data_IF_690067591300
#
_entry.id   IF_690067591300
#
_cell.length_a   1.000
_cell.length_b   1.000
_cell.length_c   1.000
_cell.angle_alpha   90.00
_cell.angle_beta   90.00
_cell.angle_gamma   90.00
#
_symmetry.space_group_name_H-M   'P 1'
#
loop_
_entity.id
_entity.type
_entity.pdbx_description
1 polymer ?
#
# COMPACT_ATOMS: atom_id res chain seq x y z
N UNK A 1 5.27 -32.63 -34.14
CA UNK A 1 4.68 -31.49 -33.22
C UNK A 1 5.38 -30.47 -33.28
N UNK A 2 5.14 -29.25 -33.16
CA UNK A 2 5.00 -28.47 -33.28
C UNK A 2 5.42 -27.59 -31.94
N UNK A 3 6.95 -26.79 -31.50
CA UNK A 3 7.26 -26.51 -30.12
C UNK A 3 6.23 -24.93 -30.51
N UNK A 4 5.19 -25.06 -29.25
CA UNK A 4 4.46 -23.74 -29.10
C UNK A 4 5.46 -22.53 -28.42
N UNK A 5 6.30 -21.65 -29.07
CA UNK A 5 6.97 -20.42 -28.10
C UNK A 5 5.88 -20.04 -27.23
N UNK A 6 5.43 -19.88 -26.50
CA UNK A 6 4.69 -18.68 -25.72
C UNK A 6 5.65 -17.89 -25.85
N UNK A 7 5.20 -16.70 -26.37
CA UNK A 7 5.73 -15.25 -26.17
C UNK A 7 5.56 -14.38 -24.20
N UNK A 8 6.28 -13.73 -24.48
CA UNK A 8 6.28 -13.29 -22.85
C UNK A 8 4.65 -12.64 -23.15
N UNK A 9 4.65 -12.79 -21.57
CA UNK A 9 2.67 -12.30 -22.08
C UNK A 9 2.90 -10.45 -22.06
N UNK A 10 2.25 -10.04 -23.22
CA UNK A 10 1.65 -8.92 -23.96
C UNK A 10 0.91 -8.15 -23.04
N UNK A 11 1.91 -7.16 -22.46
CA UNK A 11 1.63 -5.73 -21.36
C UNK A 11 0.81 -5.03 -22.36
N UNK A 12 -0.74 -4.90 -22.05
CA UNK A 12 -1.76 -4.49 -22.78
C UNK A 12 -1.31 -2.63 -22.37
N UNK A 13 -0.82 -1.86 -23.36
CA UNK A 13 -0.42 -0.42 -22.71
C UNK A 13 -2.09 0.44 -22.98
N UNK A 14 -2.45 0.78 -21.47
CA UNK A 14 -2.85 1.09 -21.31
C UNK A 14 -3.31 2.79 -21.34
N UNK A 15 -4.05 3.21 -22.67
CA UNK A 15 -3.93 4.62 -23.03
C UNK A 15 -4.43 5.54 -21.86
N UNK A 16 -5.77 4.99 -21.51
CA UNK A 16 -6.48 5.56 -20.12
C UNK A 16 -6.91 4.13 -19.43
N UNK A 17 -5.86 5.00 -17.92
CA UNK A 17 -6.34 4.01 -17.41
C UNK A 17 -7.84 4.10 -16.07
N UNK A 18 -8.38 4.89 -16.23
CA UNK A 18 -9.10 5.46 -15.69
C UNK A 18 -10.82 4.64 -16.38
N UNK A 19 -10.51 4.86 -17.94
CA UNK A 19 -11.58 4.47 -18.62
C UNK A 19 -11.55 2.42 -18.59
N UNK A 20 -9.90 2.43 -18.52
CA UNK A 20 -9.96 0.69 -18.60
C UNK A 20 -10.11 0.32 -16.97
N UNK A 21 -10.61 0.82 -16.05
CA UNK A 21 -10.49 0.02 -14.70
C UNK A 21 -11.88 -1.02 -14.74
N UNK A 22 -10.99 -1.94 -14.37
CA UNK A 22 -12.43 -3.34 -14.35
C UNK A 22 -13.31 -3.40 -12.98
N UNK A 23 -12.74 -2.87 -12.02
CA UNK A 23 -13.24 -2.45 -10.36
C UNK A 23 -12.81 -0.93 -10.69
N UNK A 24 -13.90 -0.20 -9.64
CA UNK A 24 -14.10 0.92 -9.23
C UNK A 24 -13.27 0.53 -7.77
N UNK A 25 -12.12 1.49 -7.41
CA UNK A 25 -11.64 1.43 -5.91
C UNK A 25 -11.96 3.26 -5.49
N UNK A 26 -12.06 4.32 -6.49
CA UNK A 26 -12.89 5.30 -6.00
C UNK A 26 -13.41 5.36 -4.80
N UNK A 27 -13.78 6.87 -4.01
CA UNK A 27 -14.90 7.15 -2.75
C UNK A 27 -13.37 6.96 -1.85
N UNK A 28 -14.51 6.85 -0.56
CA UNK A 28 -14.43 7.03 0.90
C UNK A 28 -14.43 5.38 1.34
N UNK A 29 -13.17 5.39 2.19
CA UNK A 29 -13.23 3.97 3.22
C UNK A 29 -12.85 4.08 4.48
N UNK A 30 -13.10 3.48 4.90
CA UNK A 30 -12.54 3.16 6.31
C UNK A 30 -11.63 1.99 6.94
N UNK A 31 -10.75 2.04 7.46
CA UNK A 31 -10.06 1.03 7.90
C UNK A 31 -11.19 -0.40 8.73
N UNK A 32 -11.33 -1.54 8.48
CA UNK A 32 -12.11 -2.94 9.56
C UNK A 32 -10.41 -3.16 9.83
N UNK A 33 -10.25 -2.71 11.22
CA UNK A 33 -9.53 -3.87 12.01
C UNK A 33 -10.11 -4.60 12.70
N UNK A 34 -10.42 -6.33 12.26
CA UNK A 34 -10.30 -7.59 12.37
C UNK A 34 -9.35 -8.20 12.21
N UNK A 35 -8.35 -8.40 11.88
CA UNK A 35 -6.36 -8.80 11.93
C UNK A 35 -5.65 -8.10 12.90
N UNK A 36 -4.77 -8.83 13.38
CA UNK A 36 -4.10 -8.03 14.14
C UNK A 36 -4.34 -6.71 15.19
N UNK A 37 -5.47 -6.92 15.34
CA UNK A 37 -5.27 -5.63 16.57
C UNK A 37 -4.81 -5.35 17.47
N UNK A 38 -3.73 -6.17 18.33
CA UNK A 38 -3.11 -5.71 18.86
C UNK A 38 -1.87 -5.03 18.49
N UNK A 39 -1.53 -5.38 17.24
CA UNK A 39 -0.31 -4.37 16.09
C UNK A 39 -0.79 -2.76 15.26
N UNK A 40 -2.26 -2.95 15.71
CA UNK A 40 -2.88 -1.94 14.69
C UNK A 40 -3.37 -1.28 15.67
N UNK A 41 -4.10 -0.89 16.59
CA UNK A 41 -4.74 -0.22 17.45
C UNK A 41 -3.65 -0.26 18.28
N UNK A 42 -2.63 -0.85 19.25
CA UNK A 42 -1.98 -0.38 19.94
C UNK A 42 -0.12 -0.48 19.40
N UNK A 43 0.28 0.53 20.12
CA UNK A 43 1.44 0.41 19.75
C UNK A 43 2.35 -0.62 20.68
N UNK A 44 3.06 -1.33 19.89
CA UNK A 44 3.54 -3.00 20.29
C UNK A 44 5.11 -2.40 21.42
N UNK A 45 5.09 -2.98 21.91
CA UNK A 45 6.44 -2.75 23.11
C UNK A 45 7.62 -2.92 21.85
N UNK A 46 8.78 -2.57 22.24
CA UNK A 46 9.87 -1.87 21.52
C UNK A 46 10.53 -3.28 21.48
N UNK A 47 11.07 -3.59 19.97
CA UNK A 47 11.31 -4.82 19.94
C UNK A 47 10.20 -6.35 20.07
N UNK A 48 9.37 -5.20 19.91
CA UNK A 48 8.11 -6.99 19.57
C UNK A 48 8.27 -6.69 17.91
N UNK A 49 8.85 -7.95 17.72
CA UNK A 49 9.05 -8.06 16.47
C UNK A 49 8.01 -8.75 15.45
N UNK A 50 7.02 -9.83 15.85
CA UNK A 50 6.27 -10.77 15.88
C UNK A 50 5.83 -11.07 14.46
N UNK A 51 6.05 -11.70 14.04
CA UNK A 51 5.52 -11.50 12.57
C UNK A 51 6.10 -11.17 10.98
N UNK A 52 7.47 -10.75 11.50
CA UNK A 52 8.54 -10.39 10.87
C UNK A 52 9.77 -10.98 10.91
N UNK A 53 10.21 -11.71 9.71
CA UNK A 53 11.45 -12.51 9.89
C UNK A 53 12.63 -11.12 9.69
N UNK A 54 13.42 -10.59 10.67
CA UNK A 54 14.30 -9.51 10.64
C UNK A 54 15.64 -10.08 10.59
N UNK A 55 17.08 -9.47 9.85
CA UNK A 55 18.03 -9.63 9.84
C UNK A 55 19.16 -9.19 11.29
N UNK A 56 20.13 -9.49 11.12
CA UNK A 56 20.34 -9.04 12.72
C UNK A 56 20.80 -7.62 12.78
N UNK A 57 20.86 -7.01 11.74
CA UNK A 57 20.55 -5.65 11.67
C UNK A 57 19.43 -5.05 11.91
N UNK A 58 18.00 -5.78 11.00
CA UNK A 58 16.78 -5.23 11.21
C UNK A 58 16.69 -5.41 13.01
N UNK A 59 17.02 -6.62 13.53
CA UNK A 59 16.39 -6.89 15.05
C UNK A 59 17.05 -5.74 15.87
N UNK A 60 18.23 -5.29 15.60
CA UNK A 60 18.66 -4.11 16.56
C UNK A 60 18.38 -2.99 16.13
N UNK A 61 17.93 -2.53 15.43
CA UNK A 61 17.23 -1.25 14.68
C UNK A 61 15.85 -1.35 15.75
N UNK A 62 14.94 -2.39 15.54
CA UNK A 62 14.06 -2.57 16.17
C UNK A 62 13.75 -2.96 17.50
N UNK A 63 15.25 -2.83 18.36
CA UNK A 63 15.35 -3.38 19.87
C UNK A 63 15.85 -1.82 20.62
N UNK A 64 16.26 -0.89 19.08
CA UNK A 64 17.13 0.54 19.82
C UNK A 64 16.04 1.54 19.63
N UNK A 65 14.89 1.02 19.08
CA UNK A 65 13.83 2.69 18.52
C UNK A 65 13.41 3.46 19.86
N UNK A 66 13.32 3.85 19.90
CA UNK A 66 12.84 5.05 21.05
C UNK A 66 12.09 6.37 20.47
N UNK A 67 10.44 6.63 20.53
CA UNK A 67 9.79 7.30 19.98
C UNK A 67 10.18 8.87 20.23
N UNK A 68 10.54 9.10 21.20
CA UNK A 68 11.13 10.87 21.52
C UNK A 68 12.19 11.13 20.24
N UNK A 69 13.01 10.26 19.93
CA UNK A 69 14.08 10.47 19.12
C UNK A 69 13.91 10.67 17.81
N UNK A 70 12.71 10.31 17.40
CA UNK A 70 11.74 10.25 16.15
C UNK A 70 11.06 11.61 16.36
N UNK A 71 10.18 11.71 17.03
CA UNK A 71 9.58 12.90 17.64
C UNK A 71 10.67 14.44 17.31
N UNK A 72 11.67 14.26 18.23
CA UNK A 72 12.99 15.16 18.63
C UNK A 72 13.65 15.45 16.96
N UNK A 73 13.49 14.67 15.91
CA UNK A 73 14.05 14.60 14.81
C UNK A 73 13.30 14.98 13.57
N UNK A 74 11.82 15.51 13.92
CA UNK A 74 11.09 15.78 12.84
C UNK A 74 10.65 14.54 12.07
N UNK A 75 10.61 13.31 12.33
CA UNK A 75 10.72 11.82 11.83
C UNK A 75 9.38 10.90 12.32
N UNK A 76 8.19 12.16 12.65
CA UNK A 76 6.96 11.44 13.21
C UNK A 76 6.11 10.74 12.29
N UNK A 77 6.52 10.71 10.71
CA UNK A 77 6.16 10.05 9.73
C UNK A 77 6.65 8.78 9.10
N UNK A 78 7.68 8.06 10.04
CA UNK A 78 8.02 6.56 9.52
C UNK A 78 7.52 5.92 9.46
N UNK A 79 6.41 5.82 10.36
CA UNK A 79 5.08 4.99 10.24
C UNK A 79 4.22 5.05 8.91
N UNK A 80 4.26 6.28 8.75
CA UNK A 80 2.81 6.27 7.49
C UNK A 80 4.00 6.49 6.25
N UNK A 81 4.64 5.81 6.46
CA UNK A 81 5.48 5.62 4.71
C UNK A 81 4.53 4.38 4.04
N UNK A 82 4.77 4.12 2.85
CA UNK A 82 3.79 4.01 1.91
C UNK A 82 3.96 2.34 2.33
N UNK A 83 4.93 1.58 2.54
CA UNK A 83 4.95 0.15 3.57
C UNK A 83 4.05 -0.10 4.63
N UNK A 84 3.76 0.95 5.28
CA UNK A 84 3.46 1.17 6.86
C UNK A 84 1.99 1.93 6.67
N UNK A 85 1.60 2.64 5.93
CA UNK A 85 0.25 3.54 5.93
C UNK A 85 -1.07 2.71 5.82
N UNK A 86 -1.00 1.60 5.05
CA UNK A 86 -2.38 0.72 4.78
C UNK A 86 -2.76 -0.11 6.04
N UNK A 87 -1.19 0.05 6.60
CA UNK A 87 -1.94 -1.09 7.77
C UNK A 87 -2.32 0.04 8.86
N UNK A 88 -1.98 1.46 9.02
CA UNK A 88 -2.68 2.15 10.00
C UNK A 88 -4.10 2.28 10.28
N UNK A 89 -4.60 2.46 11.47
CA UNK A 89 -6.31 2.80 11.29
C UNK A 89 -6.53 4.08 10.92
N UNK A 90 -6.81 4.23 9.37
CA UNK A 90 -7.28 5.44 8.26
C UNK A 90 -8.18 5.17 7.45
N UNK A 91 -9.03 6.50 7.44
CA UNK A 91 -9.60 6.85 6.32
C UNK A 91 -8.65 6.81 4.93
N UNK A 92 -9.22 6.43 4.00
CA UNK A 92 -9.05 6.77 2.86
C UNK A 92 -9.95 7.65 1.73
N UNK A 93 -9.69 8.31 0.84
CA UNK A 93 -10.06 8.96 -0.21
C UNK A 93 -9.34 8.76 -1.30
N UNK A 94 -9.96 8.00 -1.93
CA UNK A 94 -9.51 7.37 -3.43
C UNK A 94 -10.02 8.13 -4.29
N UNK A 95 -9.50 8.79 -5.45
CA UNK A 95 -10.07 9.94 -6.57
C UNK A 95 -9.23 9.83 -7.63
N UNK A 96 -9.03 10.07 -9.15
CA UNK A 96 -8.24 10.52 -10.03
C UNK A 96 -8.07 11.79 -10.42
N UNK A 97 -6.76 11.86 -10.13
CA UNK A 97 -5.92 13.29 -10.56
C UNK A 97 -6.33 13.85 -11.84
N UNK A 98 -5.99 12.17 -12.71
CA UNK A 98 -6.37 12.53 -14.14
C UNK A 98 -6.39 11.07 -14.69
N UNK A 99 -6.82 11.22 -16.14
CA UNK A 99 -6.90 9.76 -16.22
C UNK A 99 -5.92 8.52 -16.26
N UNK A 100 -4.53 9.15 -16.17
CA UNK A 100 -3.36 7.80 -15.73
C UNK A 100 -2.75 7.85 -14.41
N UNK A 101 -3.31 8.88 -13.53
CA UNK A 101 -2.90 8.83 -12.09
C UNK A 101 -4.15 8.93 -11.01
N UNK A 102 -4.17 8.13 -9.98
CA UNK A 102 -5.01 7.44 -8.94
C UNK A 102 -4.48 8.37 -7.58
N UNK A 103 -5.11 8.69 -6.62
CA UNK A 103 -4.72 9.54 -5.52
C UNK A 103 -5.28 8.98 -4.10
N UNK A 104 -4.61 7.97 -3.96
CA UNK A 104 -4.95 7.87 -2.09
C UNK A 104 -4.70 9.16 -1.34
N UNK A 105 -5.55 9.40 -0.42
CA UNK A 105 -5.15 10.01 0.84
C UNK A 105 -5.79 9.83 1.93
N UNK A 106 -5.10 9.73 3.13
CA UNK A 106 -5.33 9.13 4.59
C UNK A 106 -5.53 10.39 5.20
N UNK A 107 -6.48 10.54 6.21
CA UNK A 107 -6.70 10.77 7.17
C UNK A 107 -5.77 10.70 8.19
N UNK A 108 -4.97 9.36 8.78
CA UNK A 108 -4.33 9.18 9.82
C UNK A 108 -2.87 9.61 8.84
N UNK A 109 -1.99 10.57 9.62
CA UNK A 109 -0.58 11.33 8.87
C UNK A 109 -0.99 12.11 8.06
N UNK A 110 -1.95 12.30 6.77
CA UNK A 110 -2.45 13.76 6.02
C UNK A 110 -1.13 12.96 4.80
N UNK A 111 -1.48 11.56 4.33
CA UNK A 111 -0.40 11.34 3.82
C UNK A 111 -1.33 10.97 2.36
N UNK A 112 -0.11 11.58 0.96
CA UNK A 112 -1.04 11.38 -0.24
C UNK A 112 -0.13 10.51 -0.85
N UNK A 113 -0.66 9.33 -1.49
CA UNK A 113 -0.01 8.77 -2.34
C UNK A 113 -0.74 8.50 -4.13
N UNK A 114 0.27 8.71 -4.72
CA UNK A 114 0.00 8.85 -6.58
C UNK A 114 0.27 7.42 -7.31
N UNK A 115 -0.43 6.98 -7.67
CA UNK A 115 -0.39 5.62 -8.91
C UNK A 115 -0.47 5.88 -9.90
N UNK A 116 0.36 5.88 -10.50
CA UNK A 116 0.53 5.86 -12.05
C UNK A 116 0.55 5.30 -12.72
N UNK A 117 -0.38 5.38 -13.91
CA UNK A 117 -0.57 3.92 -15.08
C UNK A 117 0.60 4.44 -16.11
N UNK A 118 0.76 3.42 -17.13
CA UNK A 118 1.65 3.54 -18.59
C UNK A 118 2.49 4.84 -18.31
N UNK A 119 1.87 6.27 -20.02
CA UNK A 119 3.43 6.62 -20.31
C UNK A 119 3.45 7.77 -18.83
N UNK A 120 2.03 8.57 -17.69
CA UNK A 120 2.60 8.94 -16.67
C UNK A 120 3.56 8.39 -15.40
N UNK A 121 3.89 7.22 -15.60
CA UNK A 121 4.89 6.36 -14.59
C UNK A 121 6.03 7.42 -14.96
N UNK A 122 6.66 7.85 -13.96
CA UNK A 122 8.00 8.44 -13.76
C UNK A 122 8.74 8.29 -12.73
N UNK A 123 9.72 9.32 -12.26
CA UNK A 123 10.66 8.73 -11.26
C UNK A 123 10.20 10.34 -9.80
N UNK A 124 9.08 10.89 -10.18
CA UNK A 124 8.83 11.41 -9.09
C UNK A 124 7.94 11.07 -7.85
N UNK A 125 8.57 11.25 -6.74
CA UNK A 125 8.46 10.81 -5.38
C UNK A 125 9.54 9.87 -4.55
N UNK A 126 10.92 9.33 -5.83
CA UNK A 126 12.23 9.30 -5.22
C UNK A 126 12.50 9.80 -3.86
N UNK A 127 12.85 8.70 -2.86
CA UNK A 127 13.16 9.80 -1.30
C UNK A 127 12.20 10.33 -0.52
N UNK A 128 10.91 10.30 -1.00
CA UNK A 128 9.98 10.78 -0.62
C UNK A 128 9.04 9.29 1.13
N UNK A 129 8.58 9.43 1.75
CA UNK A 129 7.58 8.82 2.31
C UNK A 129 6.50 7.97 1.74
N UNK A 130 6.33 7.98 0.67
CA UNK A 130 5.52 7.69 -0.42
C UNK A 130 6.67 7.04 -1.54
N UNK A 131 7.44 7.31 -1.62
CA UNK A 131 8.65 6.75 -2.90
C UNK A 131 7.47 6.95 -4.26
N UNK A 132 7.59 6.22 -5.46
CA UNK A 132 7.77 5.93 -6.74
C UNK A 132 6.36 5.11 -6.98
N UNK A 133 5.29 5.25 -6.90
CA UNK A 133 4.31 3.66 -7.32
C UNK A 133 3.93 4.04 -8.82
N UNK A 134 4.28 2.55 -9.21
CA UNK A 134 3.97 2.12 -10.82
C UNK A 134 2.53 1.45 -10.55
N UNK A 135 1.38 2.09 -11.13
CA UNK A 135 0.20 1.14 -11.05
C UNK A 135 0.11 0.40 -12.86
N UNK A 136 -0.52 -0.94 -12.66
CA UNK A 136 -1.27 -1.20 -13.47
C UNK A 136 -2.67 -2.04 -13.07
N UNK A 137 -3.50 -2.53 -14.34
CA UNK A 137 -4.82 -3.31 -14.36
C UNK A 137 -4.46 -4.67 -14.41
N UNK A 138 -4.84 -5.90 -13.73
CA UNK A 138 -4.64 -7.27 -14.25
C UNK A 138 -6.13 -7.34 -14.42
N UNK A 139 -5.87 -7.35 -15.95
CA UNK A 139 -7.69 -7.54 -16.44
C UNK A 139 -7.99 -9.35 -16.36
N UNK A 140 -8.93 -9.70 -15.64
CA UNK A 140 -9.40 -10.84 -16.04
C UNK A 140 -10.64 -10.93 -17.22
N UNK A 141 -10.23 -11.65 -18.19
CA UNK A 141 -11.26 -11.73 -19.60
C UNK A 141 -12.02 -12.79 -19.30
N UNK A 142 -13.02 -13.34 -19.94
CA UNK A 142 -13.98 -14.17 -20.14
C UNK A 142 -13.13 -14.95 -21.34
N UNK A 143 -12.26 -15.49 -21.28
CA UNK A 143 -11.63 -16.61 -22.18
C UNK A 143 -10.50 -15.51 -23.19
N UNK A 144 -9.78 -16.42 -23.80
CA UNK A 144 -8.99 -15.60 -24.74
C UNK A 144 -9.53 -14.60 -25.39
N UNK A 145 -9.21 -13.22 -25.04
CA UNK A 145 -9.43 -12.21 -25.68
C UNK A 145 -11.29 -11.43 -25.61
N UNK A 146 -11.67 -12.41 -24.90
CA UNK A 146 -13.16 -12.09 -23.94
C UNK A 146 -13.01 -10.74 -23.96
N UNK A 147 -14.59 -10.18 -23.35
CA UNK A 147 -14.50 -9.06 -22.72
C UNK A 147 -13.80 -8.97 -21.24
N UNK A 148 -13.54 -7.46 -20.86
CA UNK A 148 -13.12 -7.80 -19.43
C UNK A 148 -14.27 -8.17 -18.36
N UNK A 149 -14.18 -8.69 -17.15
CA UNK A 149 -15.32 -9.29 -15.99
C UNK A 149 -14.86 -8.99 -14.99
N UNK A 150 -13.59 -9.05 -14.49
CA UNK A 150 -13.07 -7.77 -13.06
C UNK A 150 -11.62 -8.06 -13.96
N UNK A 151 -10.93 -7.76 -12.50
CA UNK A 151 -9.76 -7.47 -12.55
C UNK A 151 -9.33 -6.89 -11.13
N UNK A 152 -7.56 -6.51 -10.96
CA UNK A 152 -7.12 -6.20 -9.82
C UNK A 152 -6.20 -5.27 -10.14
N UNK A 153 -6.18 -3.96 -9.25
CA UNK A 153 -5.16 -2.93 -9.27
C UNK A 153 -4.03 -3.54 -8.79
N UNK A 154 -2.97 -3.72 -9.41
CA UNK A 154 -1.25 -4.30 -9.23
C UNK A 154 -0.52 -2.32 -9.01
N UNK A 155 0.06 -2.43 -7.83
CA UNK A 155 1.36 -1.69 -7.56
C UNK A 155 2.46 -2.00 -7.22
N UNK A 156 3.34 -1.57 -7.85
CA UNK A 156 5.06 -1.76 -7.47
C UNK A 156 5.62 -0.18 -6.93
N UNK A 157 5.59 0.02 -5.45
CA UNK A 157 6.58 1.06 -5.23
C UNK A 157 7.79 0.86 -5.03
N UNK A 158 8.54 2.14 -5.22
CA UNK A 158 10.16 1.98 -4.83
C UNK A 158 10.71 3.33 -4.86
N UNK A 159 12.09 3.00 -3.87
CA UNK A 159 12.34 4.45 -4.20
C UNK A 159 11.72 5.11 -2.68
N UNK A 160 11.35 4.58 -2.02
CA UNK A 160 10.92 5.06 -0.51
C UNK A 160 11.80 5.66 0.66
N UNK A 161 11.67 6.27 1.20
CA UNK A 161 12.75 6.62 2.37
C UNK A 161 12.51 5.88 3.77
N UNK A 162 13.38 5.37 4.07
CA UNK A 162 13.09 4.80 5.18
C UNK A 162 12.15 4.99 6.70
N UNK A 163 11.46 3.45 6.62
CA UNK A 163 10.35 4.28 7.45
C UNK A 163 10.15 2.53 8.39
N UNK A 164 8.88 2.79 8.83
CA UNK A 164 8.35 1.55 9.83
C UNK A 164 7.11 0.65 9.13
N UNK A 165 7.66 -0.74 9.35
CA UNK A 165 6.23 -1.35 9.14
C UNK A 165 5.59 -1.41 9.99
N UNK A 166 5.26 -1.30 11.16
CA UNK A 166 4.39 -1.25 12.53
C UNK A 166 4.82 0.03 13.32
N UNK A 167 4.23 0.65 13.94
CA UNK A 167 4.55 1.86 14.74
C UNK A 167 5.47 1.97 15.60
N UNK A 168 6.18 0.44 16.30
CA UNK A 168 6.82 -0.03 17.23
C UNK A 168 8.13 0.00 16.78
N UNK A 169 8.93 0.39 15.47
CA UNK A 169 10.17 0.63 14.70
C UNK A 169 10.40 -0.25 14.08
N UNK A 170 9.96 -1.52 13.66
CA UNK A 170 10.24 -2.41 12.78
C UNK A 170 10.78 -1.93 11.69
N UNK A 171 11.91 -2.17 10.98
CA UNK A 171 12.54 -0.92 9.97
C UNK A 171 11.76 -1.74 8.25
N UNK A 172 12.05 -0.82 7.20
CA UNK A 172 12.10 -1.03 6.27
C UNK A 172 13.23 0.69 5.79
N UNK A 173 13.78 -0.18 4.70
CA UNK A 173 15.07 0.70 4.09
C UNK A 173 14.66 1.53 3.18
N UNK A 174 15.74 2.17 2.58
CA UNK A 174 15.29 2.97 1.31
C UNK A 174 15.61 2.17 -0.08
N UNK A 175 16.07 0.82 0.27
CA UNK A 175 16.41 -0.14 -0.29
C UNK A 175 15.21 -1.13 -0.90
N UNK A 176 13.81 -1.15 -0.13
CA UNK A 176 12.56 -1.51 0.41
C UNK A 176 12.32 -1.24 -1.47
N UNK A 177 10.99 -2.65 -1.62
CA UNK A 177 10.49 -2.30 -2.64
C UNK A 177 9.09 -3.45 -1.82
N UNK A 178 8.01 -2.59 -2.66
CA UNK A 178 6.27 -2.90 -1.98
C UNK A 178 5.87 -3.30 -3.19
N UNK A 179 5.15 -4.39 -3.10
CA UNK A 179 4.09 -4.85 -4.20
C UNK A 179 2.58 -4.84 -3.38
N UNK A 180 1.91 -3.88 -4.29
CA UNK A 180 0.22 -3.81 -3.66
C UNK A 180 -0.95 -4.58 -4.79
N UNK A 181 -1.48 -5.34 -3.85
CA UNK A 181 -2.88 -6.11 -4.81
C UNK A 181 -3.84 -5.28 -4.02
N UNK A 182 -4.65 -4.64 -5.17
CA UNK A 182 -6.08 -3.94 -4.49
C UNK A 182 -7.38 -4.69 -5.20
N UNK A 183 -8.36 -5.64 -4.70
CA UNK A 183 -9.64 -5.96 -5.20
C UNK A 183 -10.76 -5.18 -4.23
N UNK A 184 -12.04 -5.00 -4.96
CA UNK A 184 -13.17 -4.68 -4.28
C UNK A 184 -13.98 -6.42 -4.50
N UNK A 185 -14.76 -6.54 -3.12
CA UNK A 185 -15.63 -7.30 -2.95
C UNK A 185 -17.02 -6.66 -2.77
N UNK A 186 -17.87 -6.87 -3.06
CA UNK A 186 -19.52 -6.56 -2.86
C UNK A 186 -20.40 -7.70 -2.61
N UNK A 187 -20.79 -7.67 -0.52
CA UNK A 187 -21.56 -8.36 -0.21
C UNK A 187 -23.21 -8.55 -0.97
N UNK A 188 -23.82 -9.74 -0.67
CA UNK A 188 -25.19 -10.20 -1.23
C UNK A 188 -26.00 -8.69 -0.19
N UNK A 189 -25.90 -7.73 0.71
CA UNK A 189 -26.38 -6.78 1.23
C UNK A 189 -25.48 -5.29 0.20
N UNK A 190 -24.75 -5.29 -0.85
CA UNK A 190 -24.37 -4.08 -1.09
C UNK A 190 -23.38 -3.50 -0.59
N UNK A 191 -22.64 -4.19 0.60
CA UNK A 191 -21.62 -3.50 1.00
C UNK A 191 -20.33 -4.04 0.77
N UNK A 192 -19.23 -2.73 0.03
CA UNK A 192 -18.27 -2.85 -0.02
C UNK A 192 -17.09 -2.73 0.38
N UNK A 193 -16.06 -3.96 0.37
CA UNK A 193 -14.79 -4.41 0.75
C UNK A 193 -13.94 -3.83 0.23
N UNK A 194 -12.67 -2.86 0.24
CA UNK A 194 -11.67 -2.66 -0.07
C UNK A 194 -10.21 -3.81 0.38
N UNK A 195 -10.07 -4.74 -0.31
CA UNK A 195 -9.06 -5.65 0.21
C UNK A 195 -7.77 -5.30 -0.49
N UNK A 196 -6.55 -4.55 0.42
CA UNK A 196 -4.87 -4.41 -0.16
C UNK A 196 -3.86 -5.72 0.69
N UNK A 197 -3.65 -6.40 -0.52
CA UNK A 197 -2.59 -6.94 -0.14
C UNK A 197 -1.50 -6.59 -0.20
N UNK A 198 -0.19 -5.87 0.84
CA UNK A 198 0.97 -5.73 0.46
C UNK A 198 2.29 -6.64 1.05
N UNK A 199 3.17 -6.83 -0.03
CA UNK A 199 4.22 -7.39 0.05
C UNK A 199 5.44 -6.63 0.17
N UNK A 200 6.38 -6.32 1.01
CA UNK A 200 7.31 -6.06 1.25
C UNK A 200 8.46 -6.43 1.03
N UNK A 201 9.85 -6.14 0.51
CA UNK A 201 10.71 -6.75 0.34
C UNK A 201 11.65 -5.58 1.04
N UNK A 202 12.72 -6.40 1.74
CA UNK A 202 13.91 -5.24 1.75
C UNK A 202 15.48 -6.46 2.33
N UNK A 203 16.50 -6.25 1.42
CA UNK A 203 17.76 -6.31 1.73
C UNK A 203 18.52 -6.01 2.84
N UNK A 204 18.09 -5.28 3.35
CA UNK A 204 19.08 -4.49 4.41
C UNK A 204 18.19 -5.24 6.03
N UNK A 205 17.22 -4.98 5.97
CA UNK A 205 15.90 -5.39 7.31
C UNK A 205 15.71 -6.47 7.91
N UNK A 206 15.31 -7.16 6.58
CA UNK A 206 14.31 -8.22 5.95
C UNK A 206 15.10 -10.05 5.66
N UNK A 207 15.00 -10.44 6.44
CA UNK A 207 15.09 -12.21 6.07
C UNK A 207 14.12 -12.68 4.91
N UNK A 208 12.87 -12.08 4.74
CA UNK A 208 12.01 -12.12 3.75
C UNK A 208 11.31 -11.44 3.46
N UNK A 209 10.13 -11.91 2.98
CA UNK A 209 9.05 -10.45 2.51
C UNK A 209 8.08 -10.81 3.86
N UNK A 210 7.85 -9.29 4.07
CA UNK A 210 7.02 -9.01 5.02
C UNK A 210 5.17 -9.30 4.43
N UNK A 211 4.68 -9.60 4.57
CA UNK A 211 3.04 -9.82 3.65
C UNK A 211 2.27 -9.49 4.80
N UNK A 212 1.08 -8.41 4.18
CA UNK A 212 0.22 -8.05 5.17
C UNK A 212 -1.07 -8.07 4.53
N UNK A 213 -2.27 -8.54 4.71
CA UNK A 213 -3.67 -7.89 4.69
C UNK A 213 -3.94 -6.45 5.11
N UNK A 214 -5.12 -5.77 4.84
CA UNK A 214 -5.33 -4.76 4.99
C UNK A 214 -7.30 -4.31 4.73
N UNK A 215 -8.29 -4.50 5.53
CA UNK A 215 -9.62 -4.44 4.99
C UNK A 215 -10.08 -2.82 5.19
N UNK A 216 -10.76 -2.15 3.98
CA UNK A 216 -11.98 -1.28 4.48
C UNK A 216 -12.91 -1.91 3.87
N UNK A 217 -13.74 -0.94 4.54
CA UNK A 217 -15.06 -0.44 4.42
C UNK A 217 -15.55 0.56 3.46
N UNK A 218 -16.45 0.84 2.29
CA UNK A 218 -16.60 1.46 1.65
C UNK A 218 -17.90 2.51 2.49
N UNK A 219 -17.46 3.82 3.09
CA UNK A 219 -18.58 4.71 3.31
C UNK A 219 -19.42 5.74 1.99
N UNK A 220 -20.46 6.13 2.69
CA UNK A 220 -21.39 6.58 1.52
C UNK A 220 -20.92 8.17 1.69
N UNK A 221 -20.07 8.71 1.78
CA UNK A 221 -19.86 10.14 2.17
C UNK A 221 -18.31 10.29 3.17
N UNK A 222 -17.71 11.22 3.16
CA UNK A 222 -16.91 12.17 3.54
C UNK A 222 -16.91 12.56 5.05
N UNK A 223 -18.14 12.59 5.71
CA UNK A 223 -18.47 13.31 6.75
C UNK A 223 -17.90 12.86 7.73
N UNK A 224 -17.17 11.49 8.09
CA UNK A 224 -16.12 11.10 9.10
C UNK A 224 -14.76 11.75 8.96
N UNK A 225 -14.59 11.98 7.59
CA UNK A 225 -13.26 12.33 7.33
C UNK A 225 -12.67 13.20 8.83
N UNK A 226 -11.21 12.89 9.48
CA UNK A 226 -10.64 13.55 10.77
C UNK A 226 -9.42 13.71 10.50
N UNK A 227 -9.02 14.12 10.17
CA UNK A 227 -7.17 14.61 9.30
C UNK A 227 -6.41 14.76 10.52
N UNK A 228 -5.52 13.93 10.71
CA UNK A 228 -4.69 14.55 12.08
C UNK A 228 -3.08 14.46 11.16
N UNK A 229 -2.43 14.80 11.91
CA UNK A 229 -0.77 14.95 12.03
C UNK A 229 -0.22 13.40 11.86
N UNK A 230 0.98 13.43 11.71
CA UNK A 230 1.50 12.15 11.96
C UNK A 230 1.92 11.79 13.84
N UNK A 231 1.72 10.43 14.35
CA UNK A 231 2.58 10.79 15.15
C UNK A 231 3.37 9.53 15.85
N UNK A 232 4.50 9.38 16.42
CA UNK A 232 5.33 8.32 16.80
C UNK A 232 4.75 7.49 17.76
N UNK A 233 3.49 7.40 18.39
CA UNK A 233 2.81 6.23 19.15
C UNK A 233 1.41 6.45 19.05
#
# INVERSE_FOLDING_TARGET
MGNAQFGPPEVEVIDDAQEAAPIDITGNWVSIVTEDWRYRILTGDVGDTEGYFLTELGTRVAESWDPATDEASGEACRAYGAAGIMRQPTRLQISWENNNTLEIETDAGMQTRRLKFGEAQDGAGTGSWQGVSNANWNLHRQGRGGPVISGTLEVETHGMRQGYLRRNGVPYSDQSTMQEYFDVVTQDDGTEYLIVLSIVEDPVFLNGPAMTSSNFRREANDNLWDPSGCLTQ
#
